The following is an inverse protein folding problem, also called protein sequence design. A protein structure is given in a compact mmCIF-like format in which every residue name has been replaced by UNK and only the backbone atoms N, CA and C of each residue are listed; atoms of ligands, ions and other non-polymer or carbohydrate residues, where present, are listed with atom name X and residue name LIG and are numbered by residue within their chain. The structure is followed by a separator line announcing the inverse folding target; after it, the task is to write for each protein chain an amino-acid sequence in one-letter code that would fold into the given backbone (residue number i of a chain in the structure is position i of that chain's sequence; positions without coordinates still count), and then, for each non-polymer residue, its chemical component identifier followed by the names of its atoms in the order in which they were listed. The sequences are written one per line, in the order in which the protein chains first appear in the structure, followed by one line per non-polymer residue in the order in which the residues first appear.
data_IF_602276758571
#
_entry.id   IF_602276758571
#
_cell.length_a   1.000
_cell.length_b   1.000
_cell.length_c   1.000
_cell.angle_alpha   90.00
_cell.angle_beta   90.00
_cell.angle_gamma   90.00
#
_symmetry.space_group_name_H-M   'P 1'
#
loop_
_entity.id
_entity.type
_entity.pdbx_description
1 polymer ?
#
# COMPACT_ATOMS: atom_id res chain seq x y z
N UNK A 1 36.85 4.95 71.28
CA UNK A 1 36.79 6.37 71.77
C UNK A 1 35.29 6.50 71.43
N UNK A 2 34.41 7.28 72.22
CA UNK A 2 33.37 8.31 72.14
C UNK A 2 32.01 7.96 71.04
N UNK A 3 31.08 7.12 71.14
CA UNK A 3 29.99 7.77 71.77
C UNK A 3 29.02 8.90 71.51
N UNK A 4 27.68 8.57 71.58
CA UNK A 4 26.76 9.20 70.71
C UNK A 4 25.84 9.83 69.72
N UNK A 5 24.77 9.55 69.70
CA UNK A 5 23.12 9.25 70.24
C UNK A 5 22.54 9.50 69.18
N UNK A 6 21.53 8.56 69.19
CA UNK A 6 19.79 9.03 68.93
C UNK A 6 19.70 10.66 67.77
N UNK A 7 18.55 10.62 67.16
CA UNK A 7 17.12 11.22 67.26
C UNK A 7 16.32 10.78 66.09
N UNK A 8 15.09 10.13 66.47
CA UNK A 8 13.60 10.88 66.05
C UNK A 8 13.19 10.62 64.60
N UNK A 9 11.38 9.79 64.68
CA UNK A 9 10.97 9.73 63.63
C UNK A 9 10.37 11.19 62.77
N UNK A 10 9.90 10.98 61.40
CA UNK A 10 8.69 11.94 60.95
C UNK A 10 7.74 10.85 59.93
N UNK A 11 6.72 10.58 60.51
CA UNK A 11 5.46 10.00 59.81
C UNK A 11 5.08 10.29 58.31
N UNK A 12 5.40 10.03 56.91
CA UNK A 12 5.18 10.53 56.11
C UNK A 12 3.75 10.30 55.57
N UNK A 13 2.80 10.42 55.52
CA UNK A 13 1.34 10.15 54.85
C UNK A 13 1.05 9.12 54.04
N UNK A 14 0.42 7.85 54.24
CA UNK A 14 -0.24 7.40 53.27
C UNK A 14 -0.83 8.37 52.17
N UNK A 15 -0.36 8.10 50.75
CA UNK A 15 -1.48 8.66 49.82
C UNK A 15 -2.14 7.62 48.58
N UNK A 16 -2.95 7.00 49.53
CA UNK A 16 -4.10 6.53 48.90
C UNK A 16 -4.05 6.83 47.36
N UNK A 17 -2.98 6.62 46.34
CA UNK A 17 -2.98 6.70 44.81
C UNK A 17 -3.95 5.69 44.74
N UNK A 18 -5.18 6.62 43.95
CA UNK A 18 -6.06 5.32 43.07
C UNK A 18 -5.35 4.82 42.46
N UNK A 19 -5.68 3.43 42.35
CA UNK A 19 -5.46 1.98 41.43
C UNK A 19 -6.69 2.67 40.65
N UNK A 20 -6.33 3.66 39.91
CA UNK A 20 -7.33 3.92 38.23
C UNK A 20 -6.63 2.24 37.45
N UNK A 21 -7.89 1.64 37.26
CA UNK A 21 -6.92 0.49 36.85
C UNK A 21 -7.00 1.14 35.28
N UNK A 22 -5.61 0.87 34.76
CA UNK A 22 -4.92 1.35 33.72
C UNK A 22 -5.86 -0.12 32.95
N UNK A 23 -6.85 0.57 32.62
CA UNK A 23 -7.49 -0.40 31.23
C UNK A 23 -6.39 0.01 30.01
N UNK A 24 -5.47 -0.22 30.00
CA UNK A 24 -5.37 -0.95 28.31
C UNK A 24 -6.18 -1.01 27.44
N UNK A 25 -6.82 0.37 26.96
CA UNK A 25 -7.96 0.01 25.78
C UNK A 25 -6.62 -0.72 24.65
N UNK A 26 -6.56 -1.54 25.12
CA UNK A 26 -7.38 -2.77 23.64
C UNK A 26 -8.29 -2.01 23.18
N UNK A 27 -8.01 -1.37 22.03
CA UNK A 27 -9.01 -0.94 20.93
C UNK A 27 -9.11 -2.95 20.33
N UNK A 28 -10.26 -3.19 20.77
CA UNK A 28 -10.40 -4.32 20.21
C UNK A 28 -11.02 -3.96 18.88
N UNK A 29 -10.17 -4.34 17.94
CA UNK A 29 -10.11 -4.21 16.75
C UNK A 29 -11.71 -5.11 16.08
N UNK A 30 -12.44 -3.79 16.08
CA UNK A 30 -13.84 -4.95 16.19
C UNK A 30 -13.64 -5.25 14.28
N UNK A 31 -14.04 -6.75 14.79
CA UNK A 31 -13.41 -7.55 13.09
C UNK A 31 -14.32 -6.88 12.18
N UNK A 32 -14.50 -6.05 11.40
CA UNK A 32 -15.13 -6.11 9.92
C UNK A 32 -13.69 -6.55 9.81
N UNK A 33 -14.19 -8.22 9.44
CA UNK A 33 -13.60 -8.82 8.80
C UNK A 33 -12.59 -7.86 7.22
N UNK A 34 -11.15 -7.55 7.13
CA UNK A 34 -10.70 -6.93 6.10
C UNK A 34 -11.43 -7.00 4.71
N UNK A 35 -12.17 -6.68 4.09
CA UNK A 35 -12.83 -7.05 2.69
C UNK A 35 -12.15 -6.39 2.11
N UNK A 36 -11.84 -6.82 0.66
CA UNK A 36 -10.57 -6.16 -0.33
C UNK A 36 -9.39 -5.36 -0.70
N UNK A 37 -8.59 -4.84 -0.73
CA UNK A 37 -7.11 -4.74 -1.22
C UNK A 37 -6.51 -5.12 0.26
N UNK A 38 -6.68 -4.32 1.39
CA UNK A 38 -6.18 -4.52 2.79
C UNK A 38 -6.47 -5.74 3.01
N UNK A 39 -7.27 -6.75 2.62
CA UNK A 39 -7.44 -8.70 3.18
C UNK A 39 -6.09 -9.37 1.58
N UNK A 40 -5.87 -9.00 0.63
CA UNK A 40 -5.15 -8.97 -0.26
C UNK A 40 -3.55 -8.90 -0.29
N UNK A 41 -3.74 -8.03 0.89
CA UNK A 41 -2.01 -7.27 0.64
C UNK A 41 -1.10 -8.63 1.34
N UNK A 42 -0.33 -8.74 0.39
CA UNK A 42 0.79 -9.64 1.15
C UNK A 42 2.18 -9.38 1.80
N UNK A 43 2.16 -7.69 2.59
CA UNK A 43 3.07 -7.55 2.53
C UNK A 43 3.86 -7.44 1.73
N UNK A 44 5.40 -6.81 1.87
CA UNK A 44 6.35 -6.07 0.83
C UNK A 44 6.90 -7.38 -0.43
N UNK A 45 6.63 -7.71 -1.38
CA UNK A 45 7.41 -8.81 -1.69
C UNK A 45 7.83 -8.60 -3.21
N UNK A 46 7.91 -7.17 -3.73
CA UNK A 46 8.58 -7.01 -4.64
C UNK A 46 7.74 -7.28 -6.06
N UNK A 47 6.59 -7.41 -5.91
CA UNK A 47 5.15 -7.81 -6.88
C UNK A 47 4.95 -6.06 -7.06
N UNK A 48 4.32 -6.13 -8.28
CA UNK A 48 2.97 -4.96 -8.40
C UNK A 48 2.10 -6.28 -8.74
N UNK A 49 0.30 -5.82 -8.49
CA UNK A 49 -0.82 -6.99 -8.94
C UNK A 49 -1.95 -5.72 -9.39
N UNK A 50 -2.36 -6.82 -10.07
CA UNK A 50 -3.96 -5.83 -10.73
C UNK A 50 -5.14 -6.88 -11.00
N UNK A 51 -6.06 -6.37 -10.73
CA UNK A 51 -7.20 -7.16 -10.76
C UNK A 51 -8.69 -6.96 -11.83
N UNK A 52 -9.40 -7.33 -12.31
CA UNK A 52 -10.39 -6.67 -13.04
C UNK A 52 -11.55 -6.72 -12.59
N UNK A 53 -11.71 -6.68 -10.88
CA UNK A 53 -12.97 -6.08 -10.33
C UNK A 53 -12.26 -4.78 -9.44
N UNK A 54 -12.89 -4.28 -8.87
CA UNK A 54 -12.38 -2.95 -7.58
C UNK A 54 -12.17 -3.82 -6.59
N UNK A 55 -11.55 -2.65 -5.68
CA UNK A 55 -11.00 -3.00 -4.51
C UNK A 55 -10.59 -4.47 -4.47
N UNK A 56 -9.28 -4.93 -5.33
CA UNK A 56 -8.71 -6.05 -5.57
C UNK A 56 -9.38 -7.62 -5.78
N UNK A 57 -10.88 -7.26 -5.73
CA UNK A 57 -11.56 -8.09 -6.19
C UNK A 57 -11.96 -8.63 -7.38
N UNK A 58 -12.42 -9.65 -8.01
CA UNK A 58 -12.27 -10.46 -9.07
C UNK A 58 -11.53 -10.98 -9.18
N UNK A 59 -10.76 -11.47 -10.84
CA UNK A 59 -9.56 -12.54 -11.04
C UNK A 59 -8.47 -11.47 -11.30
N UNK A 60 -7.56 -12.63 -10.88
CA UNK A 60 -6.15 -11.36 -10.77
C UNK A 60 -5.64 -11.69 -12.00
N UNK A 61 -5.39 -10.52 -12.85
CA UNK A 61 -4.82 -10.56 -14.54
C UNK A 61 -3.39 -10.85 -13.96
N UNK A 62 -2.58 -10.53 -13.10
CA UNK A 62 -1.65 -10.86 -13.31
C UNK A 62 -0.62 -10.61 -12.01
N UNK A 63 0.65 -11.02 -11.98
CA UNK A 63 1.53 -10.42 -10.28
C UNK A 63 3.11 -10.35 -11.13
N UNK A 64 3.99 -9.60 -11.11
CA UNK A 64 5.25 -9.84 -11.42
C UNK A 64 6.10 -8.21 -10.44
N UNK A 65 7.11 -9.19 -10.38
CA UNK A 65 8.50 -8.23 -9.76
C UNK A 65 9.19 -7.31 -10.76
N UNK A 66 8.99 -7.87 -12.03
CA UNK A 66 9.75 -7.06 -13.73
C UNK A 66 8.93 -6.01 -13.85
N UNK A 67 9.38 -5.62 -15.13
CA UNK A 67 8.55 -4.62 -16.15
C UNK A 67 7.87 -5.55 -16.57
N UNK A 68 6.84 -5.10 -17.35
CA UNK A 68 6.07 -6.23 -18.42
C UNK A 68 5.53 -4.46 -19.27
N UNK A 69 5.95 -5.33 -20.85
CA UNK A 69 6.35 -4.36 -21.95
C UNK A 69 4.71 -4.22 -22.72
N UNK A 70 4.11 -5.99 -22.46
CA UNK A 70 2.96 -5.70 -22.96
C UNK A 70 1.77 -6.88 -22.15
N UNK A 71 0.64 -6.40 -21.38
CA UNK A 71 0.21 -7.59 -20.49
C UNK A 71 -0.83 -7.96 -21.09
N UNK A 72 -0.58 -8.33 -22.94
CA UNK A 72 -1.49 -9.24 -24.14
C UNK A 72 -0.25 -10.26 -24.14
N UNK A 73 0.59 -10.25 -24.23
CA UNK A 73 1.98 -10.92 -24.67
C UNK A 73 2.58 -11.89 -23.03
N UNK A 74 2.27 -13.20 -23.43
CA UNK A 74 2.53 -14.26 -22.15
C UNK A 74 4.81 -13.91 -22.02
N UNK A 75 4.35 -13.79 -20.46
CA UNK A 75 6.24 -13.54 -20.29
C UNK A 75 6.61 -12.37 -19.43
N UNK A 76 5.96 -11.48 -18.99
CA UNK A 76 6.10 -10.59 -18.19
C UNK A 76 5.68 -10.45 -16.71
N UNK A 77 4.65 -11.29 -17.01
CA UNK A 77 3.59 -12.30 -15.66
C UNK A 77 2.35 -11.38 -15.68
N UNK A 78 1.82 -10.75 -16.62
CA UNK A 78 0.16 -10.69 -17.59
C UNK A 78 0.46 -11.18 -18.67
N UNK A 79 -0.79 -11.71 -18.97
CA UNK A 79 -1.33 -12.30 -20.54
C UNK A 79 -2.83 -12.08 -20.60
N UNK A 80 -3.29 -11.87 -21.58
CA UNK A 80 -4.63 -11.75 -21.85
C UNK A 80 -5.55 -10.37 -21.19
N UNK A 81 -4.40 -10.12 -20.58
CA UNK A 81 -4.97 -8.60 -19.63
C UNK A 81 -5.21 -6.98 -19.96
N UNK A 82 -4.68 -6.83 -21.21
CA UNK A 82 -5.36 -5.29 -21.47
C UNK A 82 -6.05 -4.71 -21.04
N UNK A 83 -6.74 -3.65 -21.11
CA UNK A 83 -8.04 -2.50 -20.93
C UNK A 83 -8.73 -3.72 -19.76
N UNK A 84 -8.23 -4.51 -19.21
CA UNK A 84 -9.46 -4.99 -17.98
C UNK A 84 -8.96 -5.20 -16.44
N UNK A 85 -7.71 -3.67 -16.18
CA UNK A 85 -7.62 -3.74 -15.05
C UNK A 85 -8.73 -2.40 -14.11
N UNK A 86 -9.05 -2.61 -12.56
CA UNK A 86 -10.29 -1.87 -12.50
C UNK A 86 -9.19 -1.90 -10.97
N UNK A 87 -8.65 -2.38 -10.12
CA UNK A 87 -7.48 -2.17 -9.25
C UNK A 87 -6.23 -2.54 -9.61
N UNK A 88 -5.38 -1.55 -8.72
CA UNK A 88 -3.78 -2.20 -8.99
C UNK A 88 -3.35 -2.07 -7.80
N UNK A 89 -2.54 -3.00 -7.18
CA UNK A 89 -1.20 -3.02 -6.16
C UNK A 89 -0.02 -2.85 -5.97
N UNK A 90 0.71 -1.94 -5.37
CA UNK A 90 2.97 -2.06 -5.18
C UNK A 90 2.90 -2.89 -3.78
N UNK A 91 2.91 -3.84 -4.27
CA UNK A 91 3.84 -4.75 -3.38
C UNK A 91 5.19 -4.42 -3.23
N UNK A 92 5.74 -3.32 -4.63
CA UNK A 92 6.89 -3.50 -4.57
C UNK A 92 8.11 -3.45 -3.27
N UNK A 93 9.89 -3.96 -3.34
CA UNK A 93 10.04 -2.95 -1.95
C UNK A 93 10.31 -1.17 -2.46
N UNK A 94 10.81 -0.61 -0.66
CA UNK A 94 11.45 0.75 -1.07
C UNK A 94 12.65 1.13 -1.16
N UNK A 95 13.08 1.99 -1.55
CA UNK A 95 14.42 2.12 -1.63
C UNK A 95 15.37 2.89 -3.14
N UNK A 96 14.25 2.65 -3.95
CA UNK A 96 14.64 3.05 -5.56
C UNK A 96 14.04 2.15 -6.64
N UNK A 97 13.75 2.80 -7.71
CA UNK A 97 12.58 2.01 -8.40
C UNK A 97 11.32 1.07 -7.68
N UNK A 98 10.58 1.83 -6.75
CA UNK A 98 9.78 1.91 -6.18
C UNK A 98 8.52 1.48 -6.13
N UNK A 99 8.43 3.04 -7.39
CA UNK A 99 7.24 3.41 -7.83
C UNK A 99 6.87 2.13 -9.33
N UNK A 100 5.54 2.17 -9.24
CA UNK A 100 4.24 1.86 -10.63
C UNK A 100 4.22 2.35 -11.32
N UNK A 101 4.69 2.71 -12.47
CA UNK A 101 4.30 3.34 -13.62
C UNK A 101 3.26 2.43 -14.85
N UNK A 102 1.90 3.21 -14.79
CA UNK A 102 0.89 2.28 -15.39
C UNK A 102 0.94 2.85 -16.64
N UNK A 103 0.94 2.59 -17.84
CA UNK A 103 0.75 2.76 -19.07
C UNK A 103 -0.48 2.49 -20.15
N UNK A 104 -1.01 3.69 -20.94
CA UNK A 104 -2.35 3.61 -21.47
C UNK A 104 -1.82 2.27 -22.91
N UNK A 105 -0.61 2.54 -23.19
CA UNK A 105 -0.35 1.72 -24.49
C UNK A 105 0.54 0.77 -23.95
N UNK A 106 1.11 -0.18 -24.99
CA UNK A 106 2.18 -1.09 -24.77
C UNK A 106 3.43 -0.46 -24.99
N UNK A 107 5.11 -1.56 -25.02
CA UNK A 107 6.28 -0.92 -24.91
C UNK A 107 6.27 0.42 -24.15
N UNK A 108 5.71 1.10 -23.37
CA UNK A 108 5.24 2.13 -22.34
C UNK A 108 5.39 3.91 -22.91
N UNK A 109 4.38 3.53 -23.57
CA UNK A 109 3.89 4.41 -24.82
C UNK A 109 2.85 5.64 -24.58
N UNK A 110 2.66 6.31 -25.29
CA UNK A 110 2.02 7.47 -25.03
C UNK A 110 1.59 7.92 -23.69
N UNK A 111 0.74 7.49 -22.61
CA UNK A 111 0.14 8.35 -21.28
C UNK A 111 0.66 7.38 -20.56
N UNK A 112 0.83 7.66 -19.36
CA UNK A 112 1.19 7.39 -18.11
C UNK A 112 0.39 7.56 -16.43
N UNK A 113 0.53 6.76 -15.57
CA UNK A 113 -0.35 7.36 -13.74
C UNK A 113 0.96 6.71 -13.05
N UNK A 114 1.17 7.04 -11.66
CA UNK A 114 1.68 6.59 -11.43
C UNK A 114 1.29 5.63 -9.70
N UNK A 115 1.76 4.75 -9.59
CA UNK A 115 1.34 4.12 -8.22
C UNK A 115 2.61 4.38 -7.29
N UNK A 116 2.38 4.68 -6.11
CA UNK A 116 3.48 5.35 -4.96
C UNK A 116 3.78 3.60 -4.67
N UNK A 117 4.70 3.15 -3.86
CA UNK A 117 4.68 1.89 -2.37
C UNK A 117 3.78 2.89 -1.11
N UNK A 118 3.97 4.13 -1.03
CA UNK A 118 3.26 4.34 0.04
C UNK A 118 1.64 4.64 0.37
N UNK A 119 0.93 4.32 -1.22
CA UNK A 119 -0.35 4.26 -1.62
C UNK A 119 -0.98 2.85 -1.30
N UNK A 120 0.05 1.74 -1.46
CA UNK A 120 -0.15 0.34 -1.40
C UNK A 120 -1.30 0.06 -2.77
N UNK A 121 -2.33 0.56 -2.79
CA UNK A 121 -2.75 -0.01 -3.99
C UNK A 121 -3.51 0.87 -4.06
N UNK A 122 -4.44 1.00 -5.84
CA UNK A 122 -5.61 1.73 -6.08
C UNK A 122 -6.42 0.69 -6.47
N UNK A 123 -7.74 1.20 -5.20
CA UNK A 123 -8.63 0.20 -5.27
C UNK A 123 -9.83 0.24 -6.65
N UNK A 124 -10.10 1.64 -7.02
CA UNK A 124 -11.06 2.32 -7.85
C UNK A 124 -10.52 3.05 -8.88
N UNK A 125 -9.87 2.04 -10.16
CA UNK A 125 -9.57 3.04 -11.06
C UNK A 125 -10.43 4.19 -11.97
N UNK A 126 -11.24 4.04 -12.00
CA UNK A 126 -12.38 5.14 -12.43
C UNK A 126 -12.53 6.40 -12.43
N UNK A 127 -11.62 6.74 -11.20
CA UNK A 127 -11.37 8.11 -10.77
C UNK A 127 -9.79 9.04 -11.18
N UNK A 128 -9.41 7.90 -11.87
CA UNK A 128 -7.99 8.21 -12.01
C UNK A 128 -7.83 8.10 -13.19
N UNK A 129 -6.99 9.29 -13.94
CA UNK A 129 -6.93 9.51 -15.54
C UNK A 129 -4.85 9.23 -15.74
N UNK A 130 -4.74 8.85 -16.89
CA UNK A 130 -3.55 9.22 -17.36
C UNK A 130 -2.68 10.42 -17.25
N UNK A 131 -1.68 10.98 -17.28
CA UNK A 131 -1.42 12.40 -17.64
C UNK A 131 -1.54 12.37 -19.09
N UNK A 132 -2.25 13.89 -19.28
CA UNK A 132 -3.39 14.40 -20.04
C UNK A 132 -4.62 14.25 -19.63
N UNK A 133 -5.08 13.80 -18.66
CA UNK A 133 -6.18 13.71 -18.06
C UNK A 133 -8.01 12.93 -18.92
N UNK A 134 -6.51 12.17 -19.74
CA UNK A 134 -7.97 11.10 -20.64
C UNK A 134 -7.12 10.06 -21.28
N UNK A 135 -7.35 9.03 -21.56
CA UNK A 135 -8.87 8.08 -21.49
C UNK A 135 -8.45 8.01 -19.53
N UNK A 136 -9.41 7.78 -19.01
CA UNK A 136 -9.50 7.04 -17.05
C UNK A 136 -8.73 5.94 -17.67
N UNK A 137 -8.29 5.66 -16.34
CA UNK A 137 -7.19 4.45 -16.57
C UNK A 137 -7.72 2.95 -15.95
N UNK A 138 -9.40 3.21 -15.56
CA UNK A 138 -9.52 2.10 -15.25
C UNK A 138 -10.23 1.04 -16.87
N UNK A 139 -9.87 0.16 -17.02
CA UNK A 139 -10.32 -0.83 -18.53
C UNK A 139 -9.08 -0.28 -19.45
N UNK A 140 -8.22 0.59 -19.39
CA UNK A 140 -7.01 0.76 -20.09
C UNK A 140 -5.63 0.99 -19.68
N UNK A 141 -5.35 -0.26 -18.98
CA UNK A 141 -3.47 -0.10 -18.89
C UNK A 141 -3.55 -1.50 -19.86
N UNK A 142 -1.82 -1.48 -20.43
CA UNK A 142 -1.81 -2.21 -21.42
C UNK A 142 0.05 -2.58 -20.50
N UNK A 143 0.99 -1.97 -20.32
CA UNK A 143 2.19 -2.14 -19.75
C UNK A 143 2.49 -1.36 -17.97
N UNK A 144 3.74 -1.70 -18.11
CA UNK A 144 3.64 -1.28 -16.49
C UNK A 144 5.16 -1.49 -16.63
N UNK A 145 5.80 -0.05 -15.45
CA UNK A 145 7.11 -0.25 -15.43
C UNK A 145 7.64 0.02 -14.26
N UNK A 146 8.95 -0.60 -13.23
CA UNK A 146 9.41 0.33 -12.38
C UNK A 146 10.10 1.79 -12.62
N UNK A 147 9.86 2.44 -11.60
CA UNK A 147 10.70 3.61 -11.73
C UNK A 147 10.98 4.26 -9.98
N UNK A 148 11.73 5.28 -10.27
CA UNK A 148 11.78 6.19 -9.47
C UNK A 148 10.78 7.62 -9.54
N UNK A 149 10.08 7.79 -8.01
CA UNK A 149 8.91 8.81 -8.35
C UNK A 149 9.52 10.19 -8.63
N UNK A 150 11.04 10.92 -8.74
CA UNK A 150 11.00 11.33 -9.79
C UNK A 150 10.70 11.57 -11.45
N UNK A 151 10.19 10.18 -11.78
CA UNK A 151 9.68 10.13 -13.07
C UNK A 151 8.23 10.14 -13.27
N UNK A 152 7.55 10.71 -11.90
CA UNK A 152 6.17 10.74 -12.08
C UNK A 152 5.18 12.12 -11.42
N UNK A 153 4.45 11.90 -12.66
CA UNK A 153 3.84 13.25 -12.90
C UNK A 153 2.19 13.64 -12.93
N UNK A 154 1.62 12.35 -12.33
CA UNK A 154 -0.11 12.24 -11.96
C UNK A 154 0.10 10.48 -11.03
N UNK A 155 -0.80 10.53 -10.22
CA UNK A 155 -0.50 9.41 -9.26
C UNK A 155 -1.42 9.34 -9.42
N UNK A 156 -2.08 7.64 -9.01
CA UNK A 156 -3.26 7.17 -8.60
C UNK A 156 -3.58 7.03 -6.74
N UNK A 157 -4.96 7.47 -6.51
CA UNK A 157 -5.30 7.20 -5.21
C UNK A 157 -6.28 6.30 -5.28
#
# INVERSE_FOLDING_TARGET
MRKFAITAAVIGLTALGLTVPATTAQAADTGVQATGCNNKWPGRNGNVYAWDGYDCQGALLGQTAGDDPDWNAAGGGFAGAWDRASSVMNAGYTGGRDVVQFWFWQNYEETYTCLSPNEYFADNLSDNSFNGGRPIVDNNIRSHRWVTASACATWLT
#
